data_IF_804243078725
#
_entry.id   IF_804243078725
#
_cell.length_a   1.000
_cell.length_b   1.000
_cell.length_c   1.000
_cell.angle_alpha   90.00
_cell.angle_beta   90.00
_cell.angle_gamma   90.00
#
_symmetry.space_group_name_H-M   'P 1'
#
loop_
_entity.id
_entity.type
_entity.pdbx_description
1 polymer ?
#
# COMPACT_ATOMS: atom_id res chain seq x y z
N UNK A 1 -5.46 -34.61 -0.99
CA UNK A 1 -4.10 -33.71 -1.22
C UNK A 1 -5.06 -32.03 -1.13
N UNK A 2 -4.41 -31.86 0.14
CA UNK A 2 -5.70 -30.50 0.22
C UNK A 2 -4.31 -28.96 0.55
N UNK A 3 -4.23 -28.74 -0.77
CA UNK A 3 -2.61 -28.19 -0.49
C UNK A 3 -2.81 -26.50 0.25
N UNK A 4 -3.07 -26.41 1.12
CA UNK A 4 -3.31 -24.72 1.72
C UNK A 4 -1.87 -24.29 2.08
N UNK A 5 -1.56 -23.37 0.58
CA UNK A 5 -0.64 -22.25 0.58
C UNK A 5 -0.70 -21.93 1.91
N UNK A 6 0.17 -22.09 2.45
CA UNK A 6 0.58 -21.42 3.58
C UNK A 6 1.89 -20.28 2.95
N UNK A 7 1.16 -19.19 3.00
CA UNK A 7 1.86 -17.91 2.86
C UNK A 7 2.48 -17.52 3.82
N UNK A 8 3.91 -17.93 3.64
CA UNK A 8 5.10 -18.32 4.42
C UNK A 8 5.75 -16.62 4.29
N UNK A 9 5.00 -15.94 5.83
CA UNK A 9 5.07 -14.70 6.12
C UNK A 9 6.73 -14.56 6.59
N UNK A 10 7.50 -14.07 5.04
CA UNK A 10 8.89 -13.65 5.85
C UNK A 10 8.49 -12.34 6.70
N UNK A 11 8.93 -12.72 8.01
CA UNK A 11 9.09 -12.20 8.86
C UNK A 11 10.07 -10.85 8.71
N UNK A 12 10.27 -10.00 7.86
CA UNK A 12 10.67 -8.76 7.64
C UNK A 12 9.42 -8.30 8.23
N UNK A 13 10.22 -7.74 9.69
CA UNK A 13 9.12 -6.71 10.51
C UNK A 13 9.04 -5.21 10.07
N UNK A 14 9.50 -5.16 8.74
CA UNK A 14 9.16 -3.63 8.15
C UNK A 14 8.22 -3.34 6.66
N UNK A 15 7.27 -4.63 6.31
CA UNK A 15 6.21 -4.56 6.47
C UNK A 15 4.90 -4.17 7.35
N UNK A 16 4.19 -2.69 6.74
CA UNK A 16 3.25 -2.07 7.93
C UNK A 16 2.26 -3.05 7.40
N UNK A 17 1.56 -3.40 8.74
CA UNK A 17 0.30 -4.24 8.81
C UNK A 17 -0.54 -3.48 7.92
N UNK A 18 -1.74 -4.86 7.79
CA UNK A 18 -2.97 -4.69 6.26
C UNK A 18 -3.71 -3.16 7.08
N UNK A 19 -4.22 -2.98 8.50
CA UNK A 19 -4.98 -2.30 8.89
C UNK A 19 -3.95 -0.89 8.95
N UNK A 20 -2.41 -0.65 8.75
CA UNK A 20 -1.68 0.63 8.69
C UNK A 20 -1.74 1.08 7.40
N UNK A 21 -1.84 0.12 6.76
CA UNK A 21 -1.57 -0.10 5.29
C UNK A 21 -2.77 0.89 4.44
N UNK A 22 -4.09 0.52 5.35
CA UNK A 22 -5.34 0.89 4.98
C UNK A 22 -5.59 2.40 5.21
N UNK A 23 -4.51 2.78 6.47
CA UNK A 23 -4.83 3.86 6.68
C UNK A 23 -4.17 4.98 5.96
N UNK A 24 -2.67 4.88 5.50
CA UNK A 24 -2.27 5.27 4.45
C UNK A 24 -2.71 5.54 3.20
N UNK A 25 -3.48 4.33 2.69
CA UNK A 25 -3.95 4.32 1.56
C UNK A 25 -5.30 5.42 1.84
N UNK A 26 -6.20 5.64 2.37
CA UNK A 26 -7.48 6.33 2.37
C UNK A 26 -6.36 7.97 2.86
N UNK A 27 -5.40 8.13 3.22
CA UNK A 27 -5.21 9.36 3.11
C UNK A 27 -4.75 9.79 2.22
N UNK A 28 -4.04 9.11 1.33
CA UNK A 28 -3.79 9.09 -0.04
C UNK A 28 -4.73 9.28 -1.19
N UNK A 29 -5.90 8.65 -0.90
CA UNK A 29 -6.97 9.20 -1.51
C UNK A 29 -7.66 10.19 -1.40
N UNK A 30 -7.69 10.80 0.08
CA UNK A 30 -8.49 11.77 0.00
C UNK A 30 -7.54 12.80 -0.44
N UNK A 31 -6.22 13.16 -0.38
CA UNK A 31 -5.03 13.82 -0.97
C UNK A 31 -5.69 13.68 -2.61
N UNK A 32 -5.68 12.92 -3.26
CA UNK A 32 -5.93 12.86 -4.66
C UNK A 32 -7.54 13.78 -5.16
N UNK A 33 -8.59 13.31 -3.96
CA UNK A 33 -9.50 13.90 -4.13
C UNK A 33 -9.61 15.56 -3.53
N UNK A 34 -8.85 16.02 -2.83
CA UNK A 34 -8.16 17.26 -2.48
C UNK A 34 -7.18 17.98 -3.93
N UNK A 35 -7.30 17.50 -5.12
CA UNK A 35 -6.22 18.53 -5.95
C UNK A 35 -4.64 18.25 -5.58
N UNK A 36 -4.31 17.11 -4.93
CA UNK A 36 -2.46 17.27 -3.80
C UNK A 36 -2.22 16.01 -4.60
N UNK A 37 -2.14 15.80 -5.65
CA UNK A 37 -1.67 14.28 -6.56
C UNK A 37 -0.23 14.04 -5.64
N UNK A 38 0.27 15.11 -6.02
CA UNK A 38 2.13 15.08 -5.63
C UNK A 38 1.95 14.64 -4.34
N UNK A 39 1.82 15.09 -3.37
CA UNK A 39 1.12 14.71 -1.81
C UNK A 39 0.90 13.28 -1.32
N UNK A 40 0.04 13.06 -2.21
CA UNK A 40 -0.47 11.75 -2.32
C UNK A 40 0.77 10.68 -2.84
N UNK A 41 0.93 11.16 -4.07
CA UNK A 41 2.67 10.19 -4.62
C UNK A 41 3.45 10.07 -3.58
N UNK A 42 3.62 11.26 -2.69
CA UNK A 42 5.06 11.09 -1.84
C UNK A 42 4.79 10.25 -1.02
N UNK A 43 3.72 10.41 -0.67
CA UNK A 43 3.10 9.67 0.63
C UNK A 43 3.49 8.55 0.42
N UNK A 44 2.84 7.39 -0.69
CA UNK A 44 2.64 6.34 -1.04
C UNK A 44 4.17 5.69 -1.91
N UNK A 45 4.68 6.41 -2.60
CA UNK A 45 6.20 5.63 -3.29
C UNK A 45 7.02 5.22 -2.41
N UNK A 46 7.10 5.50 -1.13
CA UNK A 46 8.36 4.76 -0.53
C UNK A 46 7.94 2.91 -0.30
N UNK A 47 6.68 2.87 -0.45
CA UNK A 47 6.09 1.68 0.13
C UNK A 47 5.71 0.50 -0.87
N UNK A 48 6.27 1.05 -2.09
CA UNK A 48 5.32 0.32 -3.05
C UNK A 48 6.11 -1.10 -3.50
N UNK A 49 7.71 -1.30 -3.36
CA UNK A 49 8.02 -2.56 -3.38
C UNK A 49 7.87 -2.66 -2.17
N UNK A 50 7.50 -2.64 -0.87
CA UNK A 50 7.80 -3.54 0.53
C UNK A 50 5.80 -3.66 0.93
N UNK A 51 5.14 -2.91 0.24
CA UNK A 51 3.74 -3.63 0.67
C UNK A 51 2.58 -3.46 -0.94
N UNK A 52 2.29 -4.91 -0.65
CA UNK A 52 1.17 -5.31 -2.07
C UNK A 52 -0.13 -3.97 -2.62
N UNK A 53 -0.35 -3.82 -1.01
CA UNK A 53 -1.34 -2.83 -0.98
C UNK A 53 -1.12 -1.63 -1.17
N UNK A 54 0.11 -1.08 -0.66
CA UNK A 54 0.75 -0.25 -1.41
C UNK A 54 1.00 0.28 -2.89
N UNK A 55 1.47 -0.54 -3.49
CA UNK A 55 1.70 -1.02 -5.09
C UNK A 55 0.42 -0.99 -5.80
N UNK A 56 -0.63 -1.40 -5.33
CA UNK A 56 -2.24 -1.38 -5.86
C UNK A 56 -2.96 -0.23 -5.96
N UNK A 57 -2.51 0.70 -4.65
CA UNK A 57 -3.24 1.85 -4.32
C UNK A 57 -1.65 3.03 -5.31
N UNK A 58 -0.80 2.84 -5.48
CA UNK A 58 -0.24 3.90 -6.35
C UNK A 58 -0.35 3.63 -7.72
N UNK A 59 -0.63 2.09 -8.71
CA UNK A 59 -1.11 1.95 -9.88
C UNK A 59 -2.50 3.13 -9.68
N UNK A 60 -3.39 2.91 -8.69
CA UNK A 60 -4.76 3.46 -9.08
C UNK A 60 -4.72 5.04 -8.88
N UNK A 61 -3.71 5.40 -8.13
CA UNK A 61 -3.61 7.30 -7.97
C UNK A 61 -3.32 7.78 -9.44
N UNK A 62 -2.15 6.90 -10.05
CA UNK A 62 -1.19 7.24 -11.18
C UNK A 62 -1.78 7.00 -12.29
N UNK A 63 -3.19 6.37 -12.69
CA UNK A 63 -3.64 5.67 -14.20
C UNK A 63 -3.95 6.95 -14.21
#
# INVERSE_FOLDING_TARGET
MDGTVVYQSSTDNDSPTMTEAIKMITKAYDLCFSNKFLQAKADIEPWINKSMYHAIAHSSIMC
#
